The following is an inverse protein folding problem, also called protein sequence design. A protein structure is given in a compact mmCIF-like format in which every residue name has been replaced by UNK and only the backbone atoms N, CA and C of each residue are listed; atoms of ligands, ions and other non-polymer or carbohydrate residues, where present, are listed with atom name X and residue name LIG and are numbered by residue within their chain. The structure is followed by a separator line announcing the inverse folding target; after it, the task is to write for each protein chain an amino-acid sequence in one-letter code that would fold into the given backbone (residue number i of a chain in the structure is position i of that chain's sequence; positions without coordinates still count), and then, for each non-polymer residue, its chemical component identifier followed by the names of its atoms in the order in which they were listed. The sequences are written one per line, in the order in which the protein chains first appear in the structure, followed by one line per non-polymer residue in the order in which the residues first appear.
data_IF_686310291685
#
_entry.id   IF_686310291685
#
_cell.length_a   1.000
_cell.length_b   1.000
_cell.length_c   1.000
_cell.angle_alpha   90.00
_cell.angle_beta   90.00
_cell.angle_gamma   90.00
#
_symmetry.space_group_name_H-M   'P 1'
#
loop_
_entity.id
_entity.type
_entity.pdbx_description
1 polymer ?
#
# COMPACT_ATOMS: atom_id res chain seq x y z
N UNK A 1 -9.82 12.21 9.26
CA UNK A 1 -8.52 13.34 9.03
C UNK A 1 -7.47 12.76 7.54
N UNK A 2 -7.25 13.94 6.74
CA UNK A 2 -6.68 13.48 5.78
C UNK A 2 -4.92 13.66 5.91
N UNK A 3 -4.60 12.27 5.24
CA UNK A 3 -3.57 12.58 5.88
C UNK A 3 -2.34 13.43 4.67
N UNK A 4 -2.95 13.97 3.44
CA UNK A 4 -2.10 14.62 2.85
C UNK A 4 -2.35 16.10 3.22
N UNK A 5 -2.98 16.78 4.16
CA UNK A 5 -3.25 17.92 4.72
C UNK A 5 -2.37 17.85 5.93
N UNK A 6 -2.41 16.59 6.43
CA UNK A 6 -1.42 16.52 7.64
C UNK A 6 0.10 16.47 7.07
N UNK A 7 0.49 15.79 6.53
CA UNK A 7 1.93 16.00 6.27
C UNK A 7 2.34 17.56 5.53
N UNK A 8 1.56 18.01 4.99
CA UNK A 8 1.55 20.00 4.42
C UNK A 8 1.88 20.42 5.52
N UNK A 9 1.42 20.11 6.57
CA UNK A 9 1.24 21.35 7.99
C UNK A 9 2.64 21.61 9.35
N UNK A 10 2.47 20.01 9.24
CA UNK A 10 3.52 19.35 11.05
C UNK A 10 4.74 20.15 10.59
N UNK A 11 5.61 19.87 11.60
CA UNK A 11 6.70 20.50 11.94
C UNK A 11 7.69 19.34 12.04
N UNK A 12 8.57 19.65 11.28
CA UNK A 12 10.03 18.53 11.05
C UNK A 12 10.92 18.28 12.18
N UNK A 13 11.60 17.57 12.44
CA UNK A 13 11.24 16.00 12.17
C UNK A 13 10.31 15.33 12.95
N UNK A 14 10.12 14.31 12.08
CA UNK A 14 8.23 13.70 12.91
C UNK A 14 8.95 12.55 12.91
N UNK A 15 8.39 11.20 14.21
CA UNK A 15 8.40 9.92 14.23
C UNK A 15 6.85 9.37 14.20
N UNK A 16 7.24 8.46 12.93
CA UNK A 16 5.69 7.96 12.75
C UNK A 16 5.84 6.73 13.76
N UNK A 17 5.23 5.69 14.16
CA UNK A 17 4.75 4.26 14.53
C UNK A 17 3.76 3.73 14.81
N UNK A 18 3.65 2.34 14.66
CA UNK A 18 2.48 2.10 15.01
C UNK A 18 3.16 0.73 16.53
N UNK A 19 2.77 0.12 16.94
CA UNK A 19 2.85 -1.02 17.76
C UNK A 19 3.93 -2.06 17.27
N UNK A 20 4.14 -2.50 16.49
CA UNK A 20 5.47 -3.40 15.94
C UNK A 20 6.51 -2.78 14.96
N UNK A 21 5.79 -0.93 14.56
CA UNK A 21 6.84 -0.27 13.39
C UNK A 21 6.76 -1.12 12.35
N UNK A 22 5.91 -1.77 11.70
CA UNK A 22 5.89 -2.73 10.22
C UNK A 22 4.84 -1.71 9.66
N UNK A 23 3.90 -3.03 9.65
CA UNK A 23 2.43 -2.64 8.61
C UNK A 23 2.08 -0.90 8.48
N UNK A 24 1.21 -0.94 10.00
CA UNK A 24 0.95 1.17 9.49
C UNK A 24 1.90 1.75 9.47
N UNK A 25 3.09 1.83 10.42
CA UNK A 25 4.09 2.78 10.26
C UNK A 25 4.61 2.52 8.38
N UNK A 26 4.83 1.88 8.32
CA UNK A 26 5.06 1.58 6.45
C UNK A 26 4.24 2.30 5.59
N UNK A 27 2.90 1.97 5.90
CA UNK A 27 2.16 2.26 4.99
C UNK A 27 1.88 3.88 5.31
N UNK A 28 2.01 3.95 6.64
CA UNK A 28 1.99 6.16 6.56
C UNK A 28 3.24 6.25 6.29
N UNK A 29 4.53 5.84 6.09
CA UNK A 29 5.62 6.03 5.59
C UNK A 29 5.62 6.26 3.87
N UNK A 30 5.04 5.37 3.40
CA UNK A 30 4.63 5.53 1.86
C UNK A 30 3.92 6.58 2.02
N UNK A 31 2.67 7.51 2.48
CA UNK A 31 1.80 8.24 1.95
C UNK A 31 2.63 9.19 2.41
N UNK A 32 3.40 9.50 2.74
CA UNK A 32 4.47 10.36 3.73
C UNK A 32 5.58 11.05 2.13
N UNK A 33 5.78 9.45 1.39
CA UNK A 33 6.78 10.00 0.61
C UNK A 33 5.52 10.24 -1.04
N UNK A 34 4.80 9.81 -0.88
CA UNK A 34 3.68 10.02 -2.51
C UNK A 34 3.16 11.84 -1.63
N UNK A 35 2.82 12.10 -0.22
CA UNK A 35 1.70 13.43 -0.44
C UNK A 35 3.09 14.18 -0.30
N UNK A 36 4.02 14.34 0.54
CA UNK A 36 5.08 15.61 0.98
C UNK A 36 6.18 15.29 0.06
N UNK A 37 6.83 14.28 -0.47
CA UNK A 37 7.98 14.24 -1.49
C UNK A 37 7.51 13.85 -2.80
N UNK A 38 6.50 13.92 -3.23
CA UNK A 38 5.67 13.77 -4.63
C UNK A 38 6.36 12.64 -5.60
N UNK A 39 6.87 11.44 -4.73
CA UNK A 39 7.32 10.42 -4.96
C UNK A 39 6.35 9.21 -5.35
N UNK A 40 6.96 8.63 -7.27
CA UNK A 40 5.25 8.08 -7.46
C UNK A 40 5.46 6.85 -6.50
N UNK A 41 3.75 6.09 -6.56
CA UNK A 41 3.36 5.22 -5.78
C UNK A 41 4.12 4.15 -5.39
N UNK A 42 4.37 3.24 -6.82
CA UNK A 42 5.38 2.42 -7.10
C UNK A 42 6.63 2.36 -6.28
N UNK A 43 7.40 3.42 -6.20
CA UNK A 43 8.48 3.98 -4.82
C UNK A 43 8.40 3.67 -3.81
N UNK A 44 7.25 4.75 -3.74
CA UNK A 44 6.59 4.83 -2.11
C UNK A 44 6.51 3.47 -1.28
N UNK A 45 6.04 2.44 -2.29
CA UNK A 45 5.78 1.29 -1.99
C UNK A 45 6.83 0.63 -1.20
N UNK A 46 8.03 0.93 -1.11
CA UNK A 46 9.43 0.34 -0.49
C UNK A 46 9.38 0.56 0.94
N UNK A 47 8.27 1.35 1.79
CA UNK A 47 8.04 1.43 2.77
C UNK A 47 7.34 0.05 3.59
N UNK A 48 7.06 -0.43 2.96
CA UNK A 48 6.53 -1.88 3.00
C UNK A 48 7.23 -3.22 2.70
N UNK A 49 8.11 -3.40 3.18
CA UNK A 49 9.78 -4.03 2.63
C UNK A 49 9.76 -4.83 3.99
N UNK A 50 9.87 -6.30 3.90
CA UNK A 50 10.59 -7.42 4.49
C UNK A 50 11.45 -6.61 6.19
N UNK A 51 12.74 -5.62 5.14
CA UNK A 51 13.55 -5.42 5.49
C UNK A 51 13.07 -4.41 6.71
N UNK A 52 11.50 -3.81 6.93
CA UNK A 52 11.02 -3.07 7.85
C UNK A 52 9.98 -3.93 8.25
N UNK A 53 9.74 -5.41 8.68
CA UNK A 53 9.20 -6.05 8.96
C UNK A 53 7.77 -6.34 7.98
N UNK A 54 7.52 -5.85 7.28
CA UNK A 54 6.46 -5.97 6.76
C UNK A 54 6.47 -7.75 5.50
N UNK A 55 5.28 -8.25 6.04
CA UNK A 55 5.31 -9.62 5.50
C UNK A 55 4.09 -9.76 4.20
N UNK A 56 4.26 -9.67 3.07
CA UNK A 56 2.86 -9.33 1.57
C UNK A 56 2.59 -10.54 2.03
N UNK A 57 2.93 -12.02 2.11
CA UNK A 57 2.39 -12.68 2.49
C UNK A 57 1.01 -12.95 3.73
N UNK A 58 0.68 -12.48 4.60
CA UNK A 58 -0.08 -12.20 4.90
C UNK A 58 -1.20 -11.57 5.13
N UNK A 59 -2.22 -11.33 6.31
CA UNK A 59 -3.26 -10.09 6.06
C UNK A 59 -3.08 -9.24 6.10
N UNK A 60 -1.64 -8.69 6.25
CA UNK A 60 -1.31 -7.28 5.98
C UNK A 60 -0.63 -7.05 4.77
N UNK A 61 -0.76 -8.01 4.00
CA UNK A 61 -0.50 -7.59 2.37
C UNK A 61 -1.40 -7.38 1.76
N UNK A 62 -2.69 -6.79 2.64
CA UNK A 62 -4.24 -6.35 1.75
C UNK A 62 -2.88 -4.85 1.47
N UNK A 63 -2.19 -4.18 2.02
CA UNK A 63 -1.56 -2.86 2.39
C UNK A 63 -0.85 -2.52 0.80
N UNK A 64 -0.15 -3.41 0.33
CA UNK A 64 0.74 -3.53 -1.16
C UNK A 64 -0.36 -3.31 -2.35
N UNK A 65 -1.27 -4.97 -2.08
CA UNK A 65 -2.11 -5.14 -2.80
C UNK A 65 -3.33 -4.04 -2.94
N UNK A 66 -3.66 -2.96 -1.92
CA UNK A 66 -4.07 -1.22 -2.65
C UNK A 66 -3.37 -0.61 -3.27
N UNK A 67 -2.29 -0.53 -2.83
CA UNK A 67 -1.08 0.52 -4.09
C UNK A 67 -1.04 -0.32 -5.48
N UNK A 68 -1.11 -1.77 -5.42
CA UNK A 68 -1.20 -2.28 -6.58
C UNK A 68 -2.19 -1.88 -7.47
N UNK A 69 -3.26 -2.28 -7.16
CA UNK A 69 -4.71 -1.75 -7.83
C UNK A 69 -4.54 -0.26 -8.14
N UNK A 70 -4.20 0.66 -7.67
CA UNK A 70 -4.11 1.77 -7.78
C UNK A 70 -2.91 1.93 -9.58
N UNK A 71 -1.53 1.38 -8.84
CA UNK A 71 -0.75 1.42 -10.15
C UNK A 71 -1.53 0.50 -11.56
N UNK A 72 -2.03 -0.37 -11.36
CA UNK A 72 -2.73 -1.49 -12.37
C UNK A 72 -4.09 -0.17 -12.68
N UNK A 73 -4.59 0.40 -12.32
CA UNK A 73 -5.64 1.13 -12.99
C UNK A 73 -5.17 2.38 -13.71
N UNK A 74 -4.29 3.15 -12.59
CA UNK A 74 -3.70 3.95 -13.60
C UNK A 74 -2.59 3.74 -14.54
N UNK A 75 -1.90 3.03 -14.79
CA UNK A 75 -1.56 2.09 -16.37
C UNK A 75 -2.33 2.07 -17.41
N UNK A 76 -3.85 1.80 -17.15
CA UNK A 76 -5.00 1.37 -18.09
C UNK A 76 -5.81 2.44 -18.41
N UNK A 77 -5.55 3.62 -17.47
CA UNK A 77 -6.47 5.15 -17.74
C UNK A 77 -5.58 5.79 -16.47
N UNK A 78 -4.70 6.73 -16.71
CA UNK A 78 -3.96 7.89 -16.04
C UNK A 78 -5.01 8.34 -14.57
N UNK A 79 -4.85 8.14 -13.61
CA UNK A 79 -5.86 9.26 -12.57
C UNK A 79 -4.94 9.77 -11.69
N UNK A 80 -4.99 10.80 -10.93
CA UNK A 80 -4.22 11.21 -9.61
C UNK A 80 -4.04 9.79 -8.80
N UNK A 81 -3.39 9.79 -7.48
CA UNK A 81 -3.85 8.76 -6.16
C UNK A 81 -5.58 9.21 -5.54
N UNK A 82 -5.40 10.54 -5.40
CA UNK A 82 -6.49 11.48 -4.92
C UNK A 82 -8.21 11.31 -5.53
N UNK A 83 -7.40 10.91 -7.01
CA UNK A 83 -9.05 11.14 -7.65
C UNK A 83 -9.43 9.49 -7.72
N UNK A 84 -8.76 8.58 -8.45
CA UNK A 84 -8.54 7.61 -7.94
C UNK A 84 -9.45 6.71 -6.73
N UNK A 85 -8.30 7.37 -5.29
CA UNK A 85 -9.03 6.93 -3.86
C UNK A 85 -10.48 7.28 -3.62
N UNK A 86 -10.83 8.67 -4.39
CA UNK A 86 -11.93 9.06 -4.11
C UNK A 86 -13.07 8.76 -5.23
N UNK A 87 -13.22 8.12 -6.01
CA UNK A 87 -13.98 8.22 -7.05
C UNK A 87 -13.66 6.64 -7.91
N UNK A 88 -12.63 6.17 -7.57
CA UNK A 88 -12.47 4.62 -8.21
C UNK A 88 -12.42 3.40 -7.07
N UNK A 89 -11.70 3.69 -6.06
CA UNK A 89 -11.42 3.01 -4.85
C UNK A 89 -12.84 2.50 -4.17
N UNK A 90 -12.89 0.61 -4.14
CA UNK A 90 -13.70 0.48 -3.82
C UNK A 90 -13.03 -0.52 -2.26
N UNK A 91 -13.54 -0.19 -0.93
CA UNK A 91 -12.89 -1.09 -0.38
C UNK A 91 -13.40 -2.40 0.01
N UNK A 92 -14.92 -2.96 -0.44
CA UNK A 92 -15.26 -3.99 -0.34
C UNK A 92 -14.88 -4.65 -1.60
N UNK A 93 -14.91 -4.16 -2.58
CA UNK A 93 -14.22 -4.86 -3.60
C UNK A 93 -12.54 -5.12 -3.67
N UNK A 94 -12.28 -4.22 -3.20
CA UNK A 94 -10.46 -4.54 -2.59
C UNK A 94 -10.48 -5.76 -2.19
N UNK A 95 -11.26 -5.68 -0.95
CA UNK A 95 -11.39 -7.11 0.30
C UNK A 95 -11.22 -8.52 -0.33
N UNK A 96 -12.57 -8.48 -1.33
CA UNK A 96 -12.96 -9.56 -1.93
C UNK A 96 -11.78 -9.51 -3.18
N UNK A 97 -11.57 -8.93 -3.92
CA UNK A 97 -10.40 -9.68 -4.63
C UNK A 97 -9.20 -9.91 -3.93
N UNK A 98 -8.73 -9.13 -2.99
CA UNK A 98 -7.88 -9.59 -2.02
C UNK A 98 -7.98 -11.26 -1.50
N UNK A 99 -9.03 -11.29 -0.91
CA UNK A 99 -9.00 -12.90 -0.64
C UNK A 99 -9.42 -13.69 -1.97
N UNK A 100 -9.83 -13.43 -2.77
CA UNK A 100 -9.84 -14.45 -4.10
C UNK A 100 -8.17 -14.63 -4.69
N UNK A 101 -7.12 -13.56 -4.49
CA UNK A 101 -6.07 -13.46 -5.04
C UNK A 101 -5.72 -14.67 -3.87
N UNK A 102 -5.55 -13.69 -2.80
CA UNK A 102 -4.36 -14.19 -1.41
C UNK A 102 -4.41 -16.01 -1.15
N UNK A 103 -5.44 -16.47 -1.50
CA UNK A 103 -5.77 -18.16 -1.39
C UNK A 103 -5.41 -18.67 -2.49
N UNK A 104 -5.52 -18.19 -4.02
CA UNK A 104 -5.03 -18.99 -5.43
C UNK A 104 -3.89 -18.42 -5.39
N UNK A 105 -3.03 -17.47 -5.56
CA UNK A 105 -2.21 -17.29 -5.69
C UNK A 105 -0.75 -17.39 -4.31
N UNK A 106 -1.20 -17.90 -3.15
CA UNK A 106 -0.45 -18.54 -2.32
C UNK A 106 -0.10 -19.82 -2.30
N UNK A 107 -1.72 -20.75 -2.84
CA UNK A 107 -0.93 -22.08 -2.99
C UNK A 107 0.03 -22.48 -4.18
N UNK A 108 -0.47 -21.65 -5.34
CA UNK A 108 0.03 -21.77 -6.40
C UNK A 108 1.55 -21.48 -6.41
N UNK A 109 2.04 -20.20 -5.43
CA UNK A 109 3.50 -19.91 -5.46
C UNK A 109 3.94 -21.04 -4.64
N UNK A 110 2.97 -21.49 -3.72
CA UNK A 110 3.79 -22.83 -2.60
C UNK A 110 3.90 -23.82 -3.33
N UNK A 111 2.91 -24.21 -4.07
CA UNK A 111 2.98 -25.41 -5.64
C UNK A 111 3.86 -25.45 -6.06
N UNK A 112 3.77 -24.29 -6.99
CA UNK A 112 5.30 -24.19 -8.16
C UNK A 112 6.61 -24.07 -7.71
N UNK A 113 6.94 -23.47 -6.71
CA UNK A 113 8.23 -23.25 -6.06
C UNK A 113 8.98 -24.74 -5.29
N UNK A 114 8.27 -25.88 -5.83
CA UNK A 114 8.36 -27.22 -5.01
C UNK A 114 8.28 -27.60 -6.14
N UNK A 115 8.88 -27.42 -7.29
CA UNK A 115 9.99 -28.18 -8.37
C UNK A 115 10.90 -27.36 -8.89
#
# INVERSE_FOLDING_TARGET
QDAQALFGRIEYPVLIHCKSGADRAGFAAALFRMFRLGEPVHQAMRELAWYYGHFKGSKTGILDFFFEQYCLANVSKPVDFMTWLTTVYDRDQLKEAFHTRGWADFLVDKVLHRE
#
